data_IF_747488549336
#
_entry.id   IF_747488549336
#
_cell.length_a   1.000
_cell.length_b   1.000
_cell.length_c   1.000
_cell.angle_alpha   90.00
_cell.angle_beta   90.00
_cell.angle_gamma   90.00
#
_symmetry.space_group_name_H-M   'P 1'
#
loop_
_entity.id
_entity.type
_entity.pdbx_description
1 polymer ?
#
# COMPACT_ATOMS: atom_id res chain seq x y z
N UNK A 1 -7.35 41.49 -20.91
CA UNK A 1 -6.66 40.64 -20.28
C UNK A 1 -7.37 39.33 -19.22
N UNK A 2 -8.17 38.41 -20.12
CA UNK A 2 -8.59 37.45 -19.19
C UNK A 2 -7.69 36.37 -18.16
N UNK A 3 -7.66 36.36 -17.04
CA UNK A 3 -6.64 35.85 -16.29
C UNK A 3 -7.75 33.60 -16.36
N UNK A 4 -6.60 33.05 -17.20
CA UNK A 4 -6.68 31.91 -17.12
C UNK A 4 -6.72 31.20 -15.24
N UNK A 5 -7.73 30.91 -14.40
CA UNK A 5 -7.78 30.35 -13.86
C UNK A 5 -6.94 28.86 -14.54
N UNK A 6 -6.03 28.24 -13.86
CA UNK A 6 -5.75 27.15 -14.35
C UNK A 6 -5.96 26.40 -13.47
N UNK A 7 -7.24 25.56 -13.82
CA UNK A 7 -7.69 24.85 -12.52
C UNK A 7 -6.36 23.31 -13.17
N UNK A 8 -5.66 23.40 -12.25
CA UNK A 8 -4.75 22.21 -12.73
C UNK A 8 -5.26 21.19 -12.01
N UNK A 9 -6.26 20.18 -12.68
CA UNK A 9 -6.63 18.78 -12.26
C UNK A 9 -5.68 17.74 -11.85
N UNK A 10 -5.11 17.61 -10.66
CA UNK A 10 -4.22 16.35 -10.20
C UNK A 10 -4.47 15.64 -10.92
N UNK A 11 -3.88 14.92 -11.58
CA UNK A 11 -4.37 13.79 -12.45
C UNK A 11 -4.11 12.46 -11.75
N UNK A 12 -4.78 12.28 -10.68
CA UNK A 12 -4.89 10.84 -9.87
C UNK A 12 -4.86 10.00 -10.59
N UNK A 13 -3.49 9.21 -11.09
CA UNK A 13 -3.27 7.83 -11.65
C UNK A 13 -3.87 7.01 -10.91
N UNK A 14 -5.44 6.82 -11.16
CA UNK A 14 -5.97 5.80 -10.64
C UNK A 14 -5.56 4.17 -11.46
N UNK A 15 -4.69 3.67 -11.92
CA UNK A 15 -4.67 2.37 -12.52
C UNK A 15 -5.16 1.18 -11.42
N UNK A 16 -5.63 -0.13 -11.86
CA UNK A 16 -5.80 -1.18 -10.72
C UNK A 16 -5.08 -1.51 -9.75
N UNK A 17 -4.64 -1.83 -8.74
CA UNK A 17 -3.15 -2.47 -8.60
C UNK A 17 -4.50 -3.92 -8.40
N UNK A 18 -3.14 -4.54 -8.44
CA UNK A 18 -3.25 -6.27 -8.82
C UNK A 18 -2.89 -6.83 -7.45
N UNK A 19 -1.46 -6.56 -7.15
CA UNK A 19 -0.92 -7.33 -5.47
C UNK A 19 -0.05 -6.03 -5.40
N UNK A 20 0.21 -6.51 -3.88
CA UNK A 20 1.16 -5.97 -3.54
C UNK A 20 2.34 -6.80 -3.52
N UNK A 21 3.69 -6.56 -3.88
CA UNK A 21 4.57 -7.08 -3.83
C UNK A 21 5.03 -8.03 -2.77
N UNK A 22 4.53 -7.97 -1.80
CA UNK A 22 4.68 -8.93 -0.71
C UNK A 22 4.01 -10.75 -0.94
N UNK A 23 2.45 -9.98 -1.43
CA UNK A 23 1.81 -11.58 -2.10
C UNK A 23 2.45 -12.42 -3.96
N UNK A 24 3.60 -12.08 -4.30
CA UNK A 24 3.51 -12.04 -5.21
C UNK A 24 4.88 -13.21 -5.19
N UNK A 25 5.61 -13.69 -4.63
CA UNK A 25 6.99 -14.49 -4.71
C UNK A 25 7.41 -14.84 -5.75
N UNK A 26 6.39 -15.76 -7.06
CA UNK A 26 6.55 -16.14 -8.27
C UNK A 26 7.02 -15.29 -9.41
N UNK A 27 6.81 -13.64 -9.30
CA UNK A 27 6.90 -12.60 -10.12
C UNK A 27 8.49 -12.34 -10.49
N UNK A 28 9.33 -12.48 -8.99
CA UNK A 28 10.65 -11.52 -9.10
C UNK A 28 11.74 -12.19 -10.06
N UNK A 29 12.04 -13.73 -10.02
CA UNK A 29 12.82 -13.87 -11.49
C UNK A 29 12.90 -13.46 -12.32
N UNK A 30 11.87 -13.44 -13.02
CA UNK A 30 11.24 -12.84 -14.34
C UNK A 30 10.74 -11.63 -14.10
N UNK A 31 10.77 -11.12 -13.08
CA UNK A 31 10.13 -9.61 -13.54
C UNK A 31 11.08 -8.07 -13.57
N UNK A 32 11.55 -8.74 -14.77
CA UNK A 32 12.71 -7.75 -15.37
C UNK A 32 12.24 -7.30 -16.99
N UNK A 33 12.56 -6.49 -17.45
CA UNK A 33 12.44 -6.31 -18.73
C UNK A 33 12.92 -7.04 -19.64
N UNK A 34 12.46 -7.68 -20.72
CA UNK A 34 13.25 -8.91 -21.95
C UNK A 34 13.38 -8.25 -23.23
N UNK A 35 13.16 -7.11 -23.31
CA UNK A 35 13.26 -6.50 -24.44
C UNK A 35 14.68 -5.12 -24.30
N UNK A 36 15.15 -5.41 -25.86
CA UNK A 36 16.99 -5.18 -25.45
C UNK A 36 17.11 -3.68 -25.19
N UNK A 37 16.10 -2.77 -25.14
CA UNK A 37 15.95 -1.46 -25.06
C UNK A 37 15.98 -1.09 -23.78
N UNK A 38 15.11 -1.59 -23.20
CA UNK A 38 14.52 -2.25 -21.87
C UNK A 38 15.47 -2.06 -20.86
N UNK A 39 16.34 -3.39 -21.75
CA UNK A 39 17.48 -3.85 -20.58
C UNK A 39 18.70 -2.76 -20.74
N UNK A 40 18.66 -2.17 -21.40
CA UNK A 40 19.95 -1.24 -21.40
C UNK A 40 19.69 -0.12 -20.35
N UNK A 41 18.48 0.51 -20.26
CA UNK A 41 17.83 1.44 -19.27
C UNK A 41 17.73 0.77 -17.56
N UNK A 42 17.10 -0.78 -17.54
CA UNK A 42 17.29 -1.14 -16.66
C UNK A 42 18.75 -1.63 -16.01
N UNK A 43 19.71 -1.85 -17.02
CA UNK A 43 21.42 -1.74 -16.33
C UNK A 43 21.47 -0.44 -15.65
N UNK A 44 21.38 0.52 -16.54
CA UNK A 44 21.69 1.85 -15.73
C UNK A 44 21.00 2.33 -15.05
N UNK A 45 19.94 2.16 -14.90
CA UNK A 45 19.19 2.20 -13.57
C UNK A 45 20.08 1.30 -11.93
N UNK A 46 20.25 0.36 -12.14
CA UNK A 46 21.11 -0.72 -11.39
C UNK A 46 22.29 -0.11 -11.07
N UNK A 47 23.11 0.41 -12.18
CA UNK A 47 24.01 1.26 -11.74
C UNK A 47 24.19 2.22 -10.94
N UNK A 48 22.69 3.13 -11.16
CA UNK A 48 22.84 4.28 -10.57
C UNK A 48 22.32 4.05 -9.21
N UNK A 49 21.96 2.80 -8.82
CA UNK A 49 22.01 2.77 -6.95
C UNK A 49 20.26 1.96 -7.05
N UNK A 50 19.62 1.83 -8.25
CA UNK A 50 18.37 1.11 -7.96
C UNK A 50 18.35 -0.04 -7.40
N UNK A 51 17.26 -0.69 -6.88
CA UNK A 51 17.19 -1.96 -6.24
C UNK A 51 15.61 -2.71 -6.35
N UNK A 52 15.68 -4.13 -6.79
CA UNK A 52 14.37 -4.87 -6.78
C UNK A 52 13.95 -4.80 -5.27
N UNK A 53 12.65 -3.90 -5.04
CA UNK A 53 12.01 -4.35 -3.77
C UNK A 53 10.70 -5.21 -3.74
N UNK A 54 10.66 -5.69 -2.44
CA UNK A 54 9.14 -6.47 -2.63
C UNK A 54 7.92 -6.06 -1.97
N UNK A 55 8.41 -4.59 -2.04
CA UNK A 55 7.52 -3.52 -1.26
C UNK A 55 6.79 -2.84 -2.20
N UNK A 56 7.42 -2.60 -3.06
CA UNK A 56 6.45 -1.63 -4.44
C UNK A 56 5.32 -2.77 -4.88
N UNK A 57 4.08 -1.58 -5.17
CA UNK A 57 3.01 -2.08 -5.51
C UNK A 57 3.26 -2.41 -7.22
N UNK A 58 2.65 -3.46 -7.42
CA UNK A 58 2.00 -4.10 -8.53
C UNK A 58 1.02 -3.71 -9.18
N UNK A 59 1.56 -3.22 -10.34
CA UNK A 59 0.18 -2.63 -11.49
C UNK A 59 0.06 -3.71 -12.72
N UNK A 60 -1.07 -3.45 -13.06
CA UNK A 60 -1.39 -4.48 -14.11
C UNK A 60 -0.69 -4.19 -15.15
N UNK A 61 -0.08 -5.48 -15.68
CA UNK A 61 0.63 -5.40 -17.20
C UNK A 61 2.13 -4.84 -16.80
N UNK A 62 2.48 -4.72 -15.12
CA UNK A 62 3.79 -4.06 -15.17
C UNK A 62 4.77 -5.43 -15.57
N UNK A 63 5.91 -5.39 -15.95
CA UNK A 63 6.65 -6.33 -16.35
C UNK A 63 8.34 -6.61 -15.49
N UNK A 64 8.34 -5.22 -14.84
CA UNK A 64 9.37 -5.29 -13.88
C UNK A 64 9.59 -3.84 -13.39
N UNK A 65 10.26 -3.43 -12.12
CA UNK A 65 10.00 -2.70 -11.33
C UNK A 65 11.55 -2.36 -10.25
N UNK A 66 11.94 -0.91 -10.22
CA UNK A 66 12.98 -0.90 -9.48
C UNK A 66 12.80 0.36 -8.64
N UNK A 67 13.23 0.52 -7.33
CA UNK A 67 13.28 1.55 -6.07
C UNK A 67 14.50 2.13 -6.14
N UNK A 68 14.75 3.41 -5.62
CA UNK A 68 15.62 4.04 -5.31
C UNK A 68 15.20 4.82 -3.90
N UNK A 69 15.47 4.52 -2.81
CA UNK A 69 15.38 5.61 -1.45
C UNK A 69 15.93 6.65 -1.34
N UNK A 70 15.34 7.52 -1.08
CA UNK A 70 16.05 8.91 -0.79
C UNK A 70 16.06 9.28 0.56
N UNK A 71 16.26 10.68 1.23
CA UNK A 71 16.51 11.35 2.06
C UNK A 71 16.14 10.33 3.61
N UNK A 72 17.21 9.28 3.55
CA UNK A 72 17.48 8.18 4.55
C UNK A 72 15.90 7.23 4.79
N UNK A 73 14.99 6.89 3.49
CA UNK A 73 14.31 6.07 3.15
C UNK A 73 13.10 7.08 3.10
N UNK A 74 13.07 8.27 3.81
CA UNK A 74 11.33 9.61 3.75
C UNK A 74 10.98 8.97 2.43
N UNK A 75 11.59 9.57 1.47
CA UNK A 75 10.85 9.12 0.09
C UNK A 75 11.59 7.79 -0.55
N UNK A 76 10.92 7.26 -2.07
CA UNK A 76 11.46 6.72 -2.81
C UNK A 76 11.33 6.71 -4.03
N UNK A 77 11.66 6.41 -5.17
CA UNK A 77 12.01 6.71 -6.48
C UNK A 77 11.48 5.49 -6.79
N UNK A 78 10.08 4.96 -7.13
CA UNK A 78 9.94 4.27 -7.92
C UNK A 78 10.01 4.02 -9.44
N UNK A 79 10.75 3.15 -10.45
CA UNK A 79 10.31 2.84 -11.84
C UNK A 79 10.03 2.04 -11.92
N UNK A 80 8.84 1.61 -13.00
CA UNK A 80 8.17 0.84 -13.77
C UNK A 80 8.00 0.26 -15.31
N UNK A 81 8.27 -1.08 -15.14
CA UNK A 81 8.79 -1.33 -16.33
C UNK A 81 6.93 -1.97 -17.26
N UNK A 82 6.35 -1.38 -18.50
CA UNK A 82 5.70 -2.40 -19.31
C UNK A 82 6.16 -2.10 -20.53
N UNK A 83 5.00 -3.16 -21.26
CA UNK A 83 5.84 -3.49 -22.76
C UNK A 83 6.06 -2.38 -23.82
N UNK A 84 5.27 -1.14 -23.99
CA UNK A 84 6.03 0.09 -24.43
C UNK A 84 6.42 1.32 -23.56
N UNK A 85 6.43 1.66 -22.57
CA UNK A 85 6.24 2.66 -21.71
C UNK A 85 7.11 2.16 -20.44
N UNK A 86 7.68 3.45 -19.97
CA UNK A 86 8.23 3.06 -18.43
C UNK A 86 7.56 4.56 -17.56
N UNK A 87 7.12 3.86 -16.62
CA UNK A 87 6.65 4.62 -15.52
C UNK A 87 7.66 5.55 -14.11
N UNK A 88 7.98 6.58 -13.91
CA UNK A 88 8.69 6.62 -12.49
C UNK A 88 7.92 7.69 -11.63
N UNK A 89 7.66 7.44 -10.20
CA UNK A 89 7.11 8.03 -9.72
C UNK A 89 7.99 8.45 -8.64
N UNK A 90 7.75 9.45 -8.06
CA UNK A 90 8.28 9.73 -6.14
C UNK A 90 7.31 9.54 -5.49
N UNK A 91 7.28 8.54 -4.48
CA UNK A 91 6.46 8.54 -3.47
C UNK A 91 7.18 9.08 -1.78
N UNK A 92 6.37 9.68 -1.68
CA UNK A 92 6.86 10.36 0.02
C UNK A 92 6.55 9.50 0.68
N UNK A 93 7.14 9.07 2.13
CA UNK A 93 6.46 7.86 2.99
C UNK A 93 7.23 6.73 2.75
N UNK A 94 7.72 5.94 3.70
CA UNK A 94 8.05 4.83 3.83
C UNK A 94 7.27 3.96 5.17
N UNK A 95 6.90 4.94 6.00
CA UNK A 95 6.48 4.50 6.91
C UNK A 95 5.26 3.51 6.62
N UNK A 96 4.90 2.24 6.74
CA UNK A 96 4.10 1.46 6.21
C UNK A 96 2.64 2.09 5.88
N UNK A 97 1.62 2.77 6.76
CA UNK A 97 0.69 3.20 6.23
C UNK A 97 0.68 4.39 5.62
N UNK A 98 1.00 5.34 5.83
CA UNK A 98 1.82 6.50 5.03
C UNK A 98 1.90 6.20 2.94
N UNK A 99 2.87 4.76 3.11
CA UNK A 99 3.04 4.60 1.78
C UNK A 99 1.82 4.10 0.84
N UNK A 100 0.08 3.99 1.52
CA UNK A 100 -0.67 4.28 1.04
C UNK A 100 -1.63 5.03 0.47
N UNK A 101 -1.23 6.00 0.96
CA UNK A 101 -2.03 7.35 1.27
C UNK A 101 -1.60 8.51 0.88
N UNK A 102 -0.25 8.85 0.50
CA UNK A 102 0.47 9.72 0.48
C UNK A 102 0.27 9.77 -1.37
N UNK A 103 0.16 11.26 -1.73
CA UNK A 103 0.76 11.49 -3.22
C UNK A 103 1.76 11.16 -3.78
N UNK A 104 1.85 10.37 -4.89
CA UNK A 104 2.96 10.08 -6.22
C UNK A 104 2.65 11.12 -6.83
N UNK A 105 3.92 11.84 -7.29
CA UNK A 105 4.31 13.00 -8.19
C UNK A 105 5.07 11.71 -9.25
N UNK A 106 4.60 12.35 -10.32
CA UNK A 106 5.73 12.21 -11.65
C UNK A 106 6.94 12.41 -11.34
N UNK A 107 8.04 11.31 -11.93
CA UNK A 107 9.71 11.83 -11.52
C UNK A 107 10.18 10.93 -12.73
N UNK A 108 9.83 10.82 -13.84
CA UNK A 108 10.62 10.61 -15.05
C UNK A 108 11.79 11.46 -15.61
N UNK A 109 12.03 12.81 -15.34
CA UNK A 109 12.70 13.28 -15.38
C UNK A 109 14.11 13.07 -14.92
N UNK A 110 13.59 13.29 -13.47
CA UNK A 110 15.19 13.10 -12.51
C UNK A 110 15.16 11.72 -12.52
N UNK A 111 14.77 10.84 -12.98
CA UNK A 111 15.17 9.38 -13.07
C UNK A 111 16.38 9.53 -14.25
N UNK A 112 15.68 9.97 -15.34
CA UNK A 112 16.32 9.96 -16.97
C UNK A 112 17.55 10.88 -16.19
N UNK A 113 17.97 12.20 -15.34
CA UNK A 113 18.48 13.06 -15.22
C UNK A 113 20.06 12.12 -14.46
N UNK A 114 19.72 10.80 -13.79
CA UNK A 114 20.04 10.10 -12.87
C UNK A 114 20.83 8.72 -13.22
N UNK A 115 20.12 8.29 -14.49
CA UNK A 115 21.07 7.45 -15.64
C UNK A 115 21.72 8.06 -16.63
N UNK A 116 21.61 9.07 -17.36
CA UNK A 116 22.16 9.65 -17.94
C UNK A 116 23.55 9.37 -18.71
N UNK A 117 24.39 9.41 -17.48
CA UNK A 117 25.94 9.39 -17.66
C UNK A 117 26.12 7.76 -17.30
N UNK A 118 24.74 6.76 -17.19
CA UNK A 118 25.16 5.33 -17.35
C UNK A 118 24.61 4.68 -18.54
N UNK A 119 24.17 5.67 -19.72
CA UNK A 119 23.66 4.99 -21.29
C UNK A 119 24.71 5.66 -22.09
N UNK A 120 24.86 5.47 -23.53
CA UNK A 120 25.22 5.63 -24.84
C UNK A 120 24.12 6.84 -25.16
N UNK A 121 24.61 7.55 -25.75
CA UNK A 121 23.83 8.79 -26.51
C UNK A 121 21.98 8.20 -26.88
N UNK A 122 22.68 7.35 -27.89
CA UNK A 122 21.03 6.63 -29.10
C UNK A 122 20.35 5.61 -27.30
N UNK A 123 20.86 5.13 -26.77
CA UNK A 123 19.95 4.47 -25.29
C UNK A 123 19.14 5.24 -24.49
N UNK A 124 20.11 6.86 -24.59
CA UNK A 124 19.65 7.99 -23.75
C UNK A 124 18.01 8.42 -24.47
N UNK A 125 18.31 8.73 -25.67
CA UNK A 125 17.28 8.92 -26.60
C UNK A 125 15.82 7.94 -26.61
N UNK A 126 16.46 6.70 -26.70
CA UNK A 126 15.51 5.81 -26.36
C UNK A 126 14.72 6.24 -25.32
N UNK A 127 15.77 5.80 -23.58
CA UNK A 127 14.87 5.91 -22.79
C UNK A 127 13.79 7.43 -22.62
N UNK A 128 14.67 9.15 -23.45
CA UNK A 128 13.26 9.68 -23.43
C UNK A 128 12.01 9.66 -24.10
N UNK A 129 11.85 8.75 -24.89
CA UNK A 129 10.62 8.44 -25.59
C UNK A 129 10.21 7.47 -25.12
N UNK A 130 10.55 6.18 -24.10
CA UNK A 130 10.06 5.47 -23.14
C UNK A 130 9.64 5.58 -22.33
N UNK A 131 10.32 6.74 -21.75
CA UNK A 131 9.49 7.34 -20.59
C UNK A 131 8.60 8.06 -20.85
N UNK A 132 7.44 8.07 -19.75
CA UNK A 132 6.01 8.96 -20.05
C UNK A 132 6.43 10.19 -20.10
N UNK A 133 5.70 11.41 -21.15
CA UNK A 133 5.54 12.50 -21.16
C UNK A 133 5.24 12.88 -19.89
N UNK A 134 6.35 14.01 -19.39
CA UNK A 134 6.24 14.36 -17.67
C UNK A 134 5.40 15.70 -18.01
N UNK A 135 4.06 15.79 -17.95
CA UNK A 135 3.62 17.58 -18.60
C UNK A 135 3.44 17.91 -17.12
N UNK A 136 3.48 17.33 -16.11
CA UNK A 136 3.58 18.22 -14.65
C UNK A 136 5.09 18.87 -14.93
N UNK A 137 5.50 20.37 -14.77
CA UNK A 137 6.77 20.54 -13.77
C UNK A 137 5.98 20.20 -12.52
N UNK A 138 6.32 18.81 -11.45
CA UNK A 138 6.17 19.21 -9.95
C UNK A 138 7.12 20.15 -9.47
N UNK A 139 6.15 21.24 -9.22
CA UNK A 139 7.00 22.01 -8.08
C UNK A 139 6.98 21.26 -6.86
N UNK A 140 8.30 21.39 -6.55
CA UNK A 140 8.78 20.40 -5.41
C UNK A 140 8.63 21.60 -4.24
N UNK A 141 7.60 21.36 -3.33
CA UNK A 141 7.27 22.04 -2.40
C UNK A 141 8.03 20.81 -1.20
N UNK A 142 9.00 21.32 -0.42
CA UNK A 142 9.30 20.14 0.25
C UNK A 142 8.00 20.14 1.33
N UNK A 143 7.72 18.78 1.58
CA UNK A 143 7.01 18.17 1.94
C UNK A 143 7.62 18.03 3.42
N UNK A 144 8.12 18.93 4.63
CA UNK A 144 8.32 18.32 5.74
C UNK A 144 6.93 18.47 6.12
N UNK A 145 6.22 17.06 5.91
CA UNK A 145 4.99 16.92 6.27
C UNK A 145 5.63 15.96 8.21
N UNK A 146 5.10 17.21 9.00
CA UNK A 146 4.96 16.83 10.43
C UNK A 146 4.06 15.98 10.60
N UNK A 147 4.47 14.40 10.09
CA UNK A 147 2.97 13.74 10.38
C UNK A 147 3.89 12.88 12.01
N UNK A 148 3.45 13.72 12.79
CA UNK A 148 3.54 13.44 14.20
C UNK A 148 2.15 12.86 14.52
N UNK A 149 1.65 12.71 13.72
CA UNK A 149 0.39 11.85 14.35
C UNK A 149 1.16 10.31 14.11
N UNK A 150 1.43 10.02 15.75
CA UNK A 150 1.68 9.18 16.12
C UNK A 150 1.52 7.67 15.74
N UNK A 151 2.13 6.91 15.23
CA UNK A 151 2.34 5.05 15.35
C UNK A 151 1.63 4.79 16.63
N UNK A 152 2.10 5.82 17.44
CA UNK A 152 1.36 5.35 19.49
C UNK A 152 0.01 5.70 19.05
N UNK A 153 -0.61 7.00 18.20
CA UNK A 153 -1.90 6.88 18.39
C UNK A 153 -2.93 6.00 17.53
N UNK A 154 -2.34 5.39 16.57
CA UNK A 154 -3.10 4.29 15.91
C UNK A 154 -2.64 3.10 16.38
N UNK A 155 -1.96 2.93 17.50
CA UNK A 155 -1.38 1.44 18.22
C UNK A 155 -2.28 1.40 19.10
N UNK A 156 -2.33 2.54 19.79
CA UNK A 156 -3.25 3.12 20.90
C UNK A 156 -4.76 2.52 20.85
N UNK A 157 -5.33 3.45 19.67
CA UNK A 157 -6.83 3.10 18.96
C UNK A 157 -6.99 1.53 18.57
N UNK A 158 -6.16 1.02 17.95
CA UNK A 158 -6.60 -0.38 17.62
C UNK A 158 -6.21 -1.64 19.56
N UNK A 159 -6.03 -0.96 20.07
CA UNK A 159 -5.67 -1.64 21.03
C UNK A 159 -6.44 -1.42 22.80
N UNK A 160 -7.03 -0.11 22.57
CA UNK A 160 -8.40 0.47 22.74
C UNK A 160 -9.62 -0.29 22.30
N UNK A 161 -9.81 -0.67 21.11
CA UNK A 161 -10.40 -1.45 20.32
C UNK A 161 -10.77 -2.78 20.32
N UNK A 162 -9.64 -3.37 20.58
CA UNK A 162 -9.38 -4.67 21.18
C UNK A 162 -10.26 -4.96 22.12
N UNK A 163 -9.67 -4.21 23.24
CA UNK A 163 -10.10 -3.77 24.60
C UNK A 163 -11.35 -4.00 25.04
N UNK A 164 -12.15 -2.96 24.35
CA UNK A 164 -13.69 -2.93 24.17
C UNK A 164 -14.71 -3.83 23.52
N UNK A 165 -13.87 -4.72 22.91
CA UNK A 165 -14.27 -6.37 21.72
C UNK A 165 -13.82 -7.47 23.66
N UNK A 166 -13.19 -7.14 23.94
CA UNK A 166 -13.00 -8.42 24.89
C UNK A 166 -14.11 -8.03 26.16
N UNK A 167 -14.27 -6.74 26.42
CA UNK A 167 -15.51 -6.46 27.14
C UNK A 167 -16.54 -6.90 27.19
N UNK A 168 -16.93 -6.77 25.77
CA UNK A 168 -18.22 -7.01 25.60
C UNK A 168 -18.50 -8.53 25.42
N UNK A 169 -17.55 -9.27 24.99
CA UNK A 169 -17.33 -10.93 24.83
C UNK A 169 -17.57 -10.91 26.25
N UNK A 170 -16.76 -10.56 27.61
CA UNK A 170 -17.54 -11.19 29.00
C UNK A 170 -18.57 -10.82 29.00
N UNK A 171 -19.23 -9.70 29.11
CA UNK A 171 -20.39 -9.31 29.24
C UNK A 171 -21.14 -10.30 28.75
N UNK A 172 -21.44 -10.66 27.35
CA UNK A 172 -21.92 -11.36 26.71
C UNK A 172 -22.26 -12.68 27.39
N UNK A 173 -20.87 -13.73 27.53
CA UNK A 173 -21.09 -14.65 28.64
C UNK A 173 -21.60 -14.54 30.25
N UNK A 174 -21.74 -13.47 30.91
CA UNK A 174 -22.32 -13.45 31.96
C UNK A 174 -23.73 -13.15 31.59
N UNK A 175 -24.40 -12.30 30.74
CA UNK A 175 -25.42 -12.58 30.30
C UNK A 175 -26.30 -13.50 30.29
N UNK A 176 -25.48 -14.69 29.39
CA UNK A 176 -25.85 -15.75 29.23
C UNK A 176 -25.76 -16.53 30.54
N UNK A 177 -24.86 -16.29 31.20
CA UNK A 177 -24.96 -17.26 32.54
C UNK A 177 -26.04 -17.06 33.65
N UNK A 178 -26.57 -15.99 33.52
CA UNK A 178 -27.40 -14.97 34.35
C UNK A 178 -28.50 -15.83 33.88
N UNK A 179 -28.77 -15.98 32.60
CA UNK A 179 -30.33 -16.10 31.63
C UNK A 179 -30.45 -17.74 31.77
N UNK A 180 -29.13 -18.49 31.68
CA UNK A 180 -29.38 -20.25 32.45
C UNK A 180 -29.36 -20.26 33.78
N UNK A 181 -28.82 -19.46 34.19
CA UNK A 181 -29.43 -19.56 36.44
C UNK A 181 -30.81 -19.23 36.16
N UNK A 182 -31.67 -18.25 35.81
CA UNK A 182 -32.91 -17.92 35.68
C UNK A 182 -33.54 -19.08 34.86
N UNK A 183 -33.26 -19.72 33.67
CA UNK A 183 -34.18 -20.92 33.30
C UNK A 183 -34.24 -21.89 34.36
N UNK A 184 -32.72 -22.32 34.95
CA UNK A 184 -32.91 -23.20 36.05
C UNK A 184 -34.05 -23.28 37.18
N UNK A 185 -33.97 -22.17 37.71
CA UNK A 185 -34.71 -21.56 38.67
C UNK A 185 -36.57 -21.58 38.32
N UNK A 186 -36.47 -20.99 36.78
CA UNK A 186 -37.94 -21.31 36.99
C UNK A 186 -38.53 -22.96 36.59
N UNK A 187 -37.22 -23.85 35.96
CA UNK A 187 -38.05 -24.79 35.74
C UNK A 187 -38.02 -25.48 37.05
N UNK A 188 -37.50 -25.43 38.41
CA UNK A 188 -37.67 -26.16 39.81
C UNK A 188 -38.81 -25.50 39.95
N UNK A 189 -39.30 -24.33 39.93
CA UNK A 189 -40.59 -23.72 40.28
C UNK A 189 -41.59 -23.93 39.92
N UNK A 190 -42.06 -24.89 38.42
CA UNK A 190 -42.93 -25.00 37.56
C UNK A 190 -43.76 -26.60 38.63
N UNK A 191 -45.40 -26.28 38.90
CA UNK A 191 -45.59 -27.30 39.86
C UNK A 191 -46.02 -28.63 38.39
N UNK A 192 -45.84 -29.89 38.80
CA UNK A 192 -46.04 -31.11 38.55
C UNK A 192 -45.19 -32.16 38.37
N UNK A 193 -43.67 -31.52 39.34
CA UNK A 193 -42.64 -32.62 38.87
C UNK A 193 -41.87 -33.75 40.28
N UNK A 194 -43.15 -33.93 41.14
CA UNK A 194 -43.42 -34.42 42.81
C UNK A 194 -44.36 -35.74 42.45
N UNK A 195 -44.93 -35.74 40.66
CA UNK A 195 -45.96 -36.97 40.60
C UNK A 195 -45.83 -37.61 39.70
N UNK A 196 -44.48 -38.74 39.11
CA UNK A 196 -43.82 -39.56 38.87
C UNK A 196 -43.48 -41.22 39.13
N UNK A 197 -43.34 -40.53 40.72
CA UNK A 197 -42.81 -42.00 41.84
C UNK A 197 -44.02 -42.42 42.32
N UNK A 198 -45.51 -42.79 41.92
CA UNK A 198 -46.20 -43.27 42.76
C UNK A 198 -45.99 -45.11 42.41
N UNK A 199 -46.10 -45.90 42.47
CA UNK A 199 -46.17 -47.14 41.88
C UNK A 199 -47.76 -47.59 41.52
N UNK A 200 -48.18 -47.72 40.72
CA UNK A 200 -49.53 -48.23 40.68
C UNK A 200 -49.51 -49.97 41.16
N UNK A 201 -50.88 -49.42 42.11
CA UNK A 201 -50.97 -50.46 42.70
C UNK A 201 -52.34 -51.36 42.03
#
# INVERSE_FOLDING_TARGET
MKSISQNKKILKQKRPLVSLGIFSPRHWSSFKPNDKNQISIYKALRQAGFKETIWQFIYRGQIGGLVLPLNDGRAELHVRFYTNTIEAELEVGRKFIGHFLQPRFQAESIVLSKIKKYLSQEDFETATTMFREDRSQPVFHDFSSNFDCSFIFIAVSISLLSLILVIFNIISIFISAIASLFVILLYKTLPGKNTINQPIQ
#
